data_IF_233067868167
#
_entry.id   IF_233067868167
#
_cell.length_a   1.000
_cell.length_b   1.000
_cell.length_c   1.000
_cell.angle_alpha   90.00
_cell.angle_beta   90.00
_cell.angle_gamma   90.00
#
_symmetry.space_group_name_H-M   'P 1'
#
loop_
_entity.id
_entity.type
_entity.pdbx_description
1 polymer ?
#
# COMPACT_ATOMS: atom_id res chain seq x y z
N UNK A 1 -6.36 -11.02 26.55
CA UNK A 1 -7.92 -11.33 26.61
C UNK A 1 -8.90 -10.48 25.35
N UNK A 2 -9.67 -11.31 24.86
CA UNK A 2 -10.75 -10.93 23.33
C UNK A 2 -11.87 -10.56 23.72
N UNK A 3 -12.71 -9.30 23.83
CA UNK A 3 -13.60 -9.67 24.10
C UNK A 3 -14.71 -9.11 22.92
N UNK A 4 -15.83 -9.65 22.94
CA UNK A 4 -17.05 -9.65 21.94
C UNK A 4 -17.69 -8.66 22.35
N UNK A 5 -17.72 -7.42 21.79
CA UNK A 5 -18.34 -5.92 22.08
C UNK A 5 -19.98 -6.58 21.79
N UNK A 6 -20.22 -7.05 20.78
CA UNK A 6 -21.95 -7.71 20.47
C UNK A 6 -21.80 -8.37 21.36
N UNK A 7 -21.96 -9.36 21.88
CA UNK A 7 -21.95 -10.59 23.04
C UNK A 7 -21.44 -10.21 24.77
N UNK A 8 -20.52 -9.82 24.01
CA UNK A 8 -19.80 -9.21 25.86
C UNK A 8 -18.71 -10.62 26.27
N UNK A 9 -18.94 -11.70 25.40
CA UNK A 9 -18.58 -12.30 26.16
C UNK A 9 -16.48 -12.32 25.94
N UNK A 10 -16.20 -12.84 27.09
CA UNK A 10 -14.76 -13.13 27.21
C UNK A 10 -13.62 -14.36 26.68
N UNK A 11 -13.02 -14.32 25.58
CA UNK A 11 -12.54 -15.38 25.34
C UNK A 11 -10.68 -14.84 26.17
N UNK A 12 -10.08 -15.91 26.35
CA UNK A 12 -9.05 -16.09 26.98
C UNK A 12 -8.10 -16.34 25.70
N UNK A 13 -6.92 -16.27 25.20
CA UNK A 13 -6.25 -17.00 23.99
C UNK A 13 -5.19 -16.89 24.28
N UNK A 14 -4.09 -18.12 24.44
CA UNK A 14 -2.69 -18.23 25.10
C UNK A 14 -1.68 -17.07 23.80
N UNK A 15 -0.78 -16.06 24.25
CA UNK A 15 -0.49 -15.61 23.55
C UNK A 15 1.00 -16.31 22.87
N UNK A 16 1.43 -17.81 23.38
CA UNK A 16 1.92 -18.59 22.19
C UNK A 16 1.72 -19.18 21.33
N UNK A 17 0.32 -19.80 20.77
CA UNK A 17 -0.34 -19.59 19.83
C UNK A 17 -0.99 -18.89 18.48
N UNK A 18 -0.17 -16.72 19.59
CA UNK A 18 -0.52 -16.04 18.39
C UNK A 18 0.84 -15.91 17.89
N UNK A 19 0.58 -16.21 15.88
CA UNK A 19 2.14 -15.72 15.30
C UNK A 19 2.59 -14.32 15.00
N UNK A 20 3.31 -13.81 16.42
CA UNK A 20 3.19 -12.11 16.40
C UNK A 20 4.65 -12.07 15.84
N UNK A 21 5.25 -11.24 15.58
CA UNK A 21 6.14 -10.42 14.88
C UNK A 21 6.82 -10.43 15.86
N UNK A 22 8.52 -10.26 15.33
CA UNK A 22 9.38 -10.02 16.77
C UNK A 22 9.30 -8.21 16.78
N UNK A 23 8.96 -7.66 17.56
CA UNK A 23 8.73 -5.62 17.89
C UNK A 23 10.19 -5.83 17.58
N UNK A 24 11.58 -6.20 18.49
CA UNK A 24 12.85 -6.08 18.63
C UNK A 24 13.54 -6.07 17.04
N UNK A 25 13.19 -6.90 16.26
CA UNK A 25 13.41 -7.33 14.62
C UNK A 25 12.88 -6.29 13.75
N UNK A 26 11.75 -5.60 13.79
CA UNK A 26 10.96 -4.47 13.50
C UNK A 26 11.62 -3.72 13.36
N UNK A 27 11.86 -2.99 14.92
CA UNK A 27 12.52 -1.79 14.88
C UNK A 27 13.73 -1.77 14.41
N UNK A 28 14.50 -2.51 15.01
CA UNK A 28 16.24 -2.86 14.33
C UNK A 28 16.17 -2.48 12.77
N UNK A 29 15.28 -3.51 12.17
CA UNK A 29 15.23 -3.16 10.75
C UNK A 29 14.73 -1.85 10.27
N UNK A 30 13.47 -1.48 10.99
CA UNK A 30 13.17 0.40 11.07
C UNK A 30 14.34 1.22 10.77
N UNK A 31 15.40 1.23 11.96
CA UNK A 31 16.61 1.76 12.22
C UNK A 31 17.38 1.81 10.88
N UNK A 32 17.88 0.44 10.28
CA UNK A 32 18.69 0.55 9.49
C UNK A 32 18.28 0.90 7.74
N UNK A 33 16.59 1.07 7.90
CA UNK A 33 16.09 1.98 6.85
C UNK A 33 16.34 3.03 7.06
N UNK A 34 16.47 3.45 8.20
CA UNK A 34 16.20 5.23 8.55
C UNK A 34 18.09 6.39 8.01
N UNK A 35 19.02 5.04 8.60
CA UNK A 35 19.90 5.35 8.27
C UNK A 35 20.32 5.22 6.74
N UNK A 36 19.90 3.86 5.71
CA UNK A 36 20.02 4.01 4.83
C UNK A 36 19.57 5.44 4.19
N UNK A 37 20.15 5.96 2.90
CA UNK A 37 20.32 6.96 2.11
C UNK A 37 19.26 6.59 1.03
N UNK A 38 19.07 5.43 0.73
CA UNK A 38 18.29 4.62 -0.55
C UNK A 38 16.89 4.30 0.15
N UNK A 39 15.43 4.30 -1.07
CA UNK A 39 14.15 4.31 -0.71
C UNK A 39 13.81 2.78 -0.12
N UNK A 40 13.40 2.61 0.65
CA UNK A 40 13.18 1.15 0.86
C UNK A 40 12.62 0.56 -0.35
N UNK A 41 12.48 -0.95 -0.24
CA UNK A 41 11.56 -1.42 -1.59
C UNK A 41 10.52 -1.44 -1.27
N UNK A 42 9.56 -1.29 -2.43
CA UNK A 42 8.23 -1.06 -2.49
C UNK A 42 7.41 -2.49 -1.75
N UNK A 43 6.30 -1.95 -0.94
CA UNK A 43 5.83 -3.02 0.20
C UNK A 43 4.64 -3.87 -0.70
N UNK A 44 4.30 -3.51 -2.12
CA UNK A 44 3.00 -4.12 -2.48
C UNK A 44 3.74 -3.72 -4.01
N UNK A 45 3.19 -4.60 -4.78
CA UNK A 45 3.39 -4.60 -6.50
C UNK A 45 2.18 -4.04 -7.28
N UNK A 46 2.68 -3.22 -8.04
CA UNK A 46 1.48 -2.79 -9.01
C UNK A 46 0.34 -4.00 -9.67
N UNK A 47 -0.68 -3.89 -9.87
CA UNK A 47 -1.76 -4.88 -10.44
C UNK A 47 -1.96 -3.78 -11.05
N UNK A 48 -2.68 -4.96 -12.39
CA UNK A 48 -3.17 -4.42 -13.57
C UNK A 48 -4.72 -3.97 -13.92
N UNK A 49 -5.07 -2.84 -14.61
CA UNK A 49 -5.91 -2.12 -14.36
C UNK A 49 -7.27 -2.41 -15.73
N UNK A 50 -7.88 -3.65 -15.17
CA UNK A 50 -8.61 -4.72 -16.04
C UNK A 50 -7.88 -4.88 -17.30
N UNK A 51 -8.41 -4.82 -18.70
CA UNK A 51 -8.36 -5.38 -19.77
C UNK A 51 -7.30 -3.99 -20.60
N UNK A 52 -7.02 -3.19 -20.23
CA UNK A 52 -6.82 -1.90 -20.82
C UNK A 52 -5.27 -2.31 -20.84
N UNK A 53 -4.53 -2.69 -20.09
CA UNK A 53 -3.30 -2.75 -20.36
C UNK A 53 -2.66 -2.12 -19.53
N UNK A 54 -3.06 -0.99 -18.41
CA UNK A 54 -3.34 -0.36 -17.66
C UNK A 54 -2.23 -0.96 -16.24
N UNK A 55 -1.74 -0.22 -15.66
CA UNK A 55 -1.26 -0.71 -13.94
C UNK A 55 -1.51 -0.01 -13.04
N UNK A 56 -2.51 -0.23 -11.97
CA UNK A 56 -2.69 0.94 -10.78
C UNK A 56 -2.19 0.26 -9.36
N UNK A 57 -2.05 0.72 -8.68
CA UNK A 57 -1.33 0.85 -7.05
C UNK A 57 -2.43 -0.46 -6.25
N UNK A 58 -1.66 -1.06 -6.05
CA UNK A 58 -2.72 -1.85 -4.88
C UNK A 58 -3.30 -0.95 -3.94
N UNK A 59 -4.21 -1.98 -2.95
CA UNK A 59 -5.33 -1.23 -2.37
C UNK A 59 -4.33 -0.38 -1.18
N UNK A 60 -3.13 -1.21 -0.25
CA UNK A 60 -2.65 -0.94 0.42
C UNK A 60 -1.49 0.23 -0.04
N UNK A 61 -1.19 0.34 -0.92
CA UNK A 61 -0.67 1.99 -1.08
C UNK A 61 -1.52 2.83 -1.50
N UNK A 62 -2.86 2.82 -1.76
CA UNK A 62 -3.37 3.70 -2.19
C UNK A 62 -4.10 4.78 -0.86
N UNK A 63 -3.65 4.10 0.02
CA UNK A 63 -3.68 5.06 1.34
C UNK A 63 -2.70 5.53 2.11
N UNK A 64 -1.66 5.11 1.30
CA UNK A 64 -0.42 5.25 1.94
C UNK A 64 0.09 6.71 2.06
N UNK A 65 0.29 7.37 3.51
CA UNK A 65 0.73 8.76 2.64
C UNK A 65 2.47 8.71 2.18
N UNK A 66 2.83 7.95 2.16
CA UNK A 66 4.22 8.18 0.95
C UNK A 66 4.31 7.77 -0.33
N UNK A 67 3.11 7.25 -1.00
CA UNK A 67 2.99 6.57 -2.13
C UNK A 67 3.28 7.46 -3.31
N UNK A 68 2.96 8.94 -3.26
CA UNK A 68 3.96 9.83 -4.45
C UNK A 68 5.67 9.57 -4.10
N UNK A 69 6.08 9.58 -3.06
CA UNK A 69 7.25 9.44 -2.96
C UNK A 69 8.29 8.24 -3.55
N UNK A 70 7.09 7.16 -3.06
CA UNK A 70 7.50 5.77 -3.33
C UNK A 70 7.40 5.40 -4.57
N UNK A 71 6.52 5.89 -5.71
CA UNK A 71 6.30 5.62 -6.55
C UNK A 71 6.94 6.73 -7.46
N UNK A 72 7.80 7.45 -7.07
CA UNK A 72 7.96 8.78 -7.85
C UNK A 72 8.54 8.00 -9.22
N UNK A 73 9.41 6.85 -9.34
CA UNK A 73 9.63 6.22 -10.74
C UNK A 73 8.80 6.07 -11.69
N UNK A 74 7.55 6.09 -11.15
CA UNK A 74 6.37 5.51 -12.01
C UNK A 74 5.87 5.96 -13.15
N UNK A 75 5.78 5.76 -14.42
CA UNK A 75 4.92 6.55 -15.82
C UNK A 75 6.66 7.08 -16.37
N UNK A 76 7.50 6.03 -16.41
CA UNK A 76 8.75 6.65 -16.55
C UNK A 76 9.68 7.88 -15.77
N UNK A 77 9.26 7.13 -14.63
CA UNK A 77 9.93 8.49 -13.68
C UNK A 77 9.36 10.06 -13.58
N UNK A 78 7.88 9.91 -13.87
CA UNK A 78 6.71 10.91 -13.79
C UNK A 78 6.00 11.12 -12.95
N UNK A 79 5.91 9.98 -12.52
CA UNK A 79 5.19 9.21 -11.01
C UNK A 79 3.72 9.05 -11.36
N UNK A 80 3.50 9.14 -10.08
CA UNK A 80 1.95 8.36 -10.27
C UNK A 80 0.89 9.43 -11.10
N UNK A 81 0.21 9.00 -12.07
CA UNK A 81 -0.66 9.45 -13.15
C UNK A 81 -2.36 9.21 -11.93
N UNK A 82 -3.21 10.36 -11.57
CA UNK A 82 -4.16 10.61 -11.04
C UNK A 82 -5.68 10.60 -11.65
N UNK A 83 -6.32 9.82 -11.68
CA UNK A 83 -8.24 9.85 -12.25
C UNK A 83 -8.97 9.84 -11.94
N UNK A 84 -10.01 10.64 -11.87
CA UNK A 84 -10.57 10.85 -11.18
C UNK A 84 -12.41 10.06 -12.16
N UNK A 85 -12.20 8.90 -11.16
CA UNK A 85 -13.50 8.27 -11.35
C UNK A 85 -14.70 8.04 -10.65
N UNK A 86 -15.84 8.10 -10.73
CA UNK A 86 -16.99 8.10 -9.86
C UNK A 86 -17.30 7.60 -8.53
N UNK A 87 -16.24 6.72 -8.46
CA UNK A 87 -15.61 5.72 -7.43
C UNK A 87 -14.40 5.92 -6.62
N UNK A 88 -13.94 7.37 -6.95
CA UNK A 88 -13.04 7.70 -6.58
C UNK A 88 -11.76 8.40 -7.16
N UNK A 89 -10.62 8.41 -6.99
CA UNK A 89 -9.28 8.69 -7.51
C UNK A 89 -8.57 6.92 -7.80
N UNK A 90 -8.03 6.87 -8.81
CA UNK A 90 -7.42 6.45 -9.41
C UNK A 90 -5.92 6.26 -9.50
N UNK A 91 -5.02 5.56 -9.29
CA UNK A 91 -3.55 6.23 -9.45
C UNK A 91 -2.89 5.00 -10.25
N UNK A 92 -2.46 5.43 -11.14
CA UNK A 92 -2.03 4.91 -12.11
C UNK A 92 -0.45 4.57 -12.26
N UNK A 93 0.20 3.59 -11.67
CA UNK A 93 1.51 3.57 -12.55
C UNK A 93 2.36 2.70 -13.55
N UNK A 94 1.23 2.39 -14.61
CA UNK A 94 1.51 2.54 -16.48
C UNK A 94 0.87 2.67 -16.62
N UNK A 95 0.52 4.04 -18.02
CA UNK A 95 -0.49 4.29 -18.91
C UNK A 95 -0.30 3.34 -19.96
N UNK A 96 -0.75 2.53 -20.56
CA UNK A 96 -0.98 1.97 -22.23
C UNK A 96 -2.04 3.10 -22.44
N UNK A 97 -3.77 2.61 -22.11
CA UNK A 97 -4.15 3.62 -23.20
C UNK A 97 -4.86 4.78 -21.84
N UNK A 98 -5.08 5.96 -22.23
CA UNK A 98 -5.24 6.62 -21.58
C UNK A 98 -6.90 6.83 -21.36
N UNK A 99 -7.42 6.90 -19.62
CA UNK A 99 -8.42 6.44 -19.56
C UNK A 99 -9.55 7.72 -20.09
N UNK A 100 -11.14 7.38 -20.02
CA UNK A 100 -11.34 8.47 -20.57
C UNK A 100 -12.07 9.25 -19.74
N UNK A 101 -11.60 9.96 -19.04
CA UNK A 101 -11.89 10.40 -17.35
C UNK A 101 -11.17 11.36 -16.92
N UNK A 102 -11.77 12.41 -16.25
CA UNK A 102 -10.46 13.92 -15.63
C UNK A 102 -9.35 13.36 -15.13
N UNK A 103 -7.94 13.97 -15.57
CA UNK A 103 -6.88 13.41 -14.87
C UNK A 103 -6.56 14.66 -13.75
N UNK A 104 -6.53 14.69 -12.55
CA UNK A 104 -6.46 15.05 -11.46
C UNK A 104 -5.30 16.08 -11.30
#
# INVERSE_FOLDING_TARGET
>A
FAVDKSTGELALMPVESIHMINATDRVKHLKEVLKSSSVPPKCYSDEPDGKSGNKKLAIGCVFCGYRDHCWSDANGGKGLRKFKYSTGIRYLTQVHKTPDVQEV
#
